data_IF_168996891991
#
_entry.id   IF_168996891991
#
_cell.length_a   1.000
_cell.length_b   1.000
_cell.length_c   1.000
_cell.angle_alpha   90.00
_cell.angle_beta   90.00
_cell.angle_gamma   90.00
#
_symmetry.space_group_name_H-M   'P 1'
#
loop_
_entity.id
_entity.type
_entity.pdbx_description
1 polymer ?
#
# COMPACT_ATOMS: atom_id res chain seq x y z
N UNK A 1 -58.84 56.90 -14.98
CA UNK A 1 -59.74 55.75 -14.37
C UNK A 1 -58.17 54.92 -13.72
N UNK A 2 -58.86 54.79 -12.36
CA UNK A 2 -58.16 53.31 -11.50
C UNK A 2 -56.98 52.14 -12.23
N UNK A 3 -55.93 52.69 -12.57
CA UNK A 3 -54.86 51.72 -12.55
C UNK A 3 -52.91 51.72 -11.94
N UNK A 4 -53.07 53.25 -11.23
CA UNK A 4 -51.76 53.27 -10.37
C UNK A 4 -52.35 52.98 -8.54
N UNK A 5 -52.92 52.51 -8.31
CA UNK A 5 -53.19 52.39 -7.12
C UNK A 5 -53.61 50.92 -6.64
N UNK A 6 -53.76 50.20 -7.75
CA UNK A 6 -53.39 48.35 -7.58
C UNK A 6 -51.79 48.31 -6.88
N UNK A 7 -50.86 48.80 -7.98
CA UNK A 7 -49.53 48.53 -7.49
C UNK A 7 -48.80 48.36 -6.12
N UNK A 8 -49.45 49.97 -5.48
CA UNK A 8 -49.16 49.70 -4.53
C UNK A 8 -49.99 49.22 -3.26
N UNK A 9 -51.00 48.62 -3.39
CA UNK A 9 -51.52 47.98 -2.76
C UNK A 9 -50.77 45.91 -3.01
N UNK A 10 -50.63 45.56 -3.97
CA UNK A 10 -49.27 44.46 -4.07
C UNK A 10 -48.17 44.48 -3.36
N UNK A 11 -47.31 46.16 -3.53
CA UNK A 11 -46.29 45.98 -2.85
C UNK A 11 -46.26 45.92 -1.05
N UNK A 12 -47.55 46.18 -0.54
CA UNK A 12 -47.58 46.36 0.78
C UNK A 12 -47.64 44.88 0.95
N UNK A 13 -48.77 44.46 0.06
CA UNK A 13 -49.10 42.77 0.95
C UNK A 13 -47.85 41.92 0.30
N UNK A 14 -46.70 42.40 -0.07
CA UNK A 14 -45.56 41.26 -0.86
C UNK A 14 -44.45 42.07 0.91
N UNK A 15 -44.70 42.97 0.95
CA UNK A 15 -43.66 43.31 2.76
C UNK A 15 -43.98 42.78 3.61
N UNK A 16 -45.30 42.63 3.70
CA UNK A 16 -46.24 42.01 5.14
C UNK A 16 -46.12 40.29 4.88
N UNK A 17 -46.21 39.98 3.27
CA UNK A 17 -46.01 38.67 3.86
C UNK A 17 -44.82 37.94 3.89
N UNK A 18 -43.57 38.55 3.73
CA UNK A 18 -42.41 38.82 3.73
C UNK A 18 -41.60 38.98 5.36
N UNK A 19 -42.32 39.70 6.03
CA UNK A 19 -42.09 39.67 7.60
C UNK A 19 -42.36 38.81 8.26
N UNK A 20 -43.81 38.30 7.99
CA UNK A 20 -44.57 37.05 8.74
C UNK A 20 -43.47 35.92 8.19
N UNK A 21 -42.75 35.60 6.59
CA UNK A 21 -42.27 34.55 6.66
C UNK A 21 -40.80 34.51 7.48
N UNK A 22 -40.01 36.00 7.08
CA UNK A 22 -39.27 36.18 8.19
C UNK A 22 -39.20 36.04 10.02
N UNK A 23 -40.20 36.08 10.46
CA UNK A 23 -40.41 35.87 11.70
C UNK A 23 -40.70 34.48 12.04
N UNK A 24 -41.58 33.72 11.16
CA UNK A 24 -41.97 32.34 10.98
C UNK A 24 -40.15 31.44 10.96
N UNK A 25 -39.86 31.90 10.38
CA UNK A 25 -38.41 31.56 10.28
C UNK A 25 -37.28 31.60 11.67
N UNK A 26 -37.60 32.90 12.13
CA UNK A 26 -36.93 33.14 13.34
C UNK A 26 -37.30 32.28 14.27
N UNK A 27 -38.85 32.21 14.42
CA UNK A 27 -39.20 31.36 15.67
C UNK A 27 -39.03 30.08 15.06
N UNK A 28 -39.10 29.37 14.22
CA UNK A 28 -38.82 28.19 14.30
C UNK A 28 -37.11 27.72 14.76
N UNK A 29 -36.20 28.57 13.95
CA UNK A 29 -34.87 28.54 14.68
C UNK A 29 -34.61 28.68 16.00
N UNK A 30 -35.34 29.74 16.48
CA UNK A 30 -35.38 29.92 18.04
C UNK A 30 -36.26 29.06 18.30
N UNK A 31 -36.97 28.28 18.11
CA UNK A 31 -38.13 26.81 18.87
C UNK A 31 -37.16 25.42 19.35
N UNK A 32 -36.88 25.60 17.59
CA UNK A 32 -35.55 24.17 17.60
C UNK A 32 -34.33 24.33 18.29
N UNK A 33 -33.81 25.31 18.65
CA UNK A 33 -33.19 25.63 19.78
C UNK A 33 -33.36 25.57 20.94
N UNK A 34 -34.44 25.57 21.12
CA UNK A 34 -35.22 24.62 22.71
C UNK A 34 -35.72 23.67 23.37
N UNK A 35 -35.95 22.79 22.54
CA UNK A 35 -36.73 21.52 22.12
C UNK A 35 -35.31 20.40 22.09
N UNK A 36 -33.87 20.73 21.94
CA UNK A 36 -32.80 19.52 22.37
C UNK A 36 -32.00 19.69 23.16
N UNK A 37 -32.57 20.31 24.55
CA UNK A 37 -31.38 20.57 25.48
C UNK A 37 -32.26 20.36 26.96
N UNK A 38 -33.22 19.72 27.30
CA UNK A 38 -33.29 19.47 28.84
C UNK A 38 -32.42 18.66 29.48
N UNK A 39 -32.16 18.14 28.95
CA UNK A 39 -31.07 17.11 29.52
C UNK A 39 -29.42 17.18 29.98
N UNK A 40 -29.13 18.43 29.36
CA UNK A 40 -27.66 18.93 29.61
C UNK A 40 -27.32 20.19 30.77
N UNK A 41 -28.48 20.44 31.59
CA UNK A 41 -28.31 21.76 32.69
C UNK A 41 -28.59 21.50 34.16
N UNK A 42 -27.89 19.85 34.24
CA UNK A 42 -27.20 19.38 35.66
C UNK A 42 -26.25 18.93 35.82
N UNK A 43 -25.38 19.44 34.37
CA UNK A 43 -23.61 18.59 34.58
C UNK A 43 -22.62 20.27 35.24
N UNK A 44 -23.63 21.36 35.43
CA UNK A 44 -22.76 22.92 35.40
C UNK A 44 -21.80 22.97 36.36
N UNK A 45 -22.14 21.91 37.87
CA UNK A 45 -21.46 22.26 39.25
C UNK A 45 -20.11 21.47 39.18
N UNK A 46 -20.09 20.33 38.81
CA UNK A 46 -18.71 19.43 38.26
C UNK A 46 -17.67 19.65 37.75
N UNK A 47 -17.97 21.17 36.95
CA UNK A 47 -17.14 20.99 35.76
C UNK A 47 -15.68 21.59 35.46
N UNK A 48 -14.73 20.88 36.45
CA UNK A 48 -13.42 21.63 36.45
C UNK A 48 -12.69 20.00 36.39
N UNK A 49 -13.13 18.92 36.68
CA UNK A 49 -12.52 18.02 36.40
C UNK A 49 -13.15 16.94 35.19
N UNK A 50 -14.47 17.11 34.50
CA UNK A 50 -14.35 16.48 33.56
C UNK A 50 -13.98 17.11 32.02
N UNK A 51 -13.63 18.21 32.37
CA UNK A 51 -12.47 18.72 30.96
C UNK A 51 -10.87 18.26 30.79
N UNK A 52 -10.53 17.57 31.76
CA UNK A 52 -9.37 17.46 32.37
C UNK A 52 -9.01 16.00 31.66
N UNK A 53 -10.14 14.90 32.09
CA UNK A 53 -10.19 13.77 31.74
C UNK A 53 -10.50 13.71 30.17
N UNK A 54 -11.23 14.11 29.65
CA UNK A 54 -11.68 14.75 28.04
C UNK A 54 -10.85 14.82 27.17
N UNK A 55 -10.57 15.87 27.37
CA UNK A 55 -8.80 16.71 26.95
C UNK A 55 -7.52 15.58 26.65
N UNK A 56 -7.31 14.79 28.00
CA UNK A 56 -6.39 13.65 28.04
C UNK A 56 -6.57 12.06 27.01
N UNK A 57 -8.04 11.96 27.25
CA UNK A 57 -8.79 11.11 25.95
C UNK A 57 -8.47 11.22 24.59
N UNK A 58 -8.99 12.58 24.21
CA UNK A 58 -8.98 12.92 23.21
C UNK A 58 -7.53 12.99 22.52
N UNK A 59 -6.29 13.71 23.12
CA UNK A 59 -5.01 13.41 22.84
C UNK A 59 -4.10 12.47 22.98
N UNK A 60 -4.93 11.31 24.00
CA UNK A 60 -4.83 10.10 23.74
C UNK A 60 -4.71 9.14 22.24
N UNK A 61 -6.58 9.45 21.74
CA UNK A 61 -6.50 9.26 20.49
C UNK A 61 -6.01 9.84 19.65
N UNK A 62 -5.53 10.98 19.24
CA UNK A 62 -5.06 11.94 18.50
C UNK A 62 -3.42 11.14 18.35
N UNK A 63 -2.88 10.88 19.61
CA UNK A 63 -1.94 10.24 19.43
C UNK A 63 -1.57 9.08 18.40
N UNK A 64 -2.95 7.88 19.18
CA UNK A 64 -2.69 6.65 18.29
C UNK A 64 -2.88 6.58 17.09
N UNK A 65 -3.47 7.51 16.67
CA UNK A 65 -4.15 7.67 15.61
C UNK A 65 -2.82 7.99 14.59
N UNK A 66 -2.07 9.00 15.00
CA UNK A 66 -1.00 9.59 14.43
C UNK A 66 -0.11 8.38 14.40
N UNK A 67 0.22 7.61 15.37
CA UNK A 67 0.83 6.66 15.49
C UNK A 67 0.89 5.04 14.74
N UNK A 68 -0.73 5.25 14.48
CA UNK A 68 -0.69 3.90 13.89
C UNK A 68 -0.61 4.09 12.29
N UNK A 69 -0.81 5.70 11.93
CA UNK A 69 -0.57 5.89 10.56
C UNK A 69 0.96 5.44 10.09
N UNK A 70 2.17 5.99 11.35
CA UNK A 70 3.44 6.15 11.33
C UNK A 70 3.87 4.52 10.52
N UNK A 71 3.32 3.84 11.73
CA UNK A 71 3.20 2.29 12.22
C UNK A 71 3.11 1.40 10.42
N UNK A 72 2.01 1.70 9.82
CA UNK A 72 1.45 1.34 8.94
C UNK A 72 2.28 1.95 7.51
N UNK A 73 2.75 3.14 7.44
CA UNK A 73 3.42 3.45 6.33
C UNK A 73 5.00 2.81 6.21
N UNK A 74 5.21 2.49 7.91
CA UNK A 74 6.46 1.96 7.81
C UNK A 74 7.08 0.06 7.55
N UNK A 75 5.81 -0.39 7.40
CA UNK A 75 5.83 -1.78 7.19
C UNK A 75 4.88 -2.37 6.35
N UNK A 76 4.86 -1.53 5.32
CA UNK A 76 4.31 -2.11 3.89
C UNK A 76 2.80 -1.97 4.14
N UNK A 77 2.32 -1.10 4.78
CA UNK A 77 0.52 -1.26 5.28
C UNK A 77 0.17 -1.91 6.16
N UNK A 78 1.14 -2.79 6.79
CA UNK A 78 0.56 -3.60 7.80
C UNK A 78 0.74 -3.48 9.10
N UNK A 79 0.13 -3.94 10.11
CA UNK A 79 -0.03 -3.80 11.87
C UNK A 79 -0.10 -5.14 12.27
N UNK A 80 0.96 -5.51 13.07
CA UNK A 80 1.15 -6.98 13.46
C UNK A 80 0.34 -7.07 15.04
N UNK A 81 -0.05 -8.26 15.30
CA UNK A 81 -0.81 -8.69 16.29
C UNK A 81 -0.01 -7.90 17.79
N UNK A 82 1.19 -8.18 18.20
CA UNK A 82 1.99 -7.76 18.83
C UNK A 82 1.85 -6.20 19.23
N UNK A 83 1.48 -5.67 18.21
CA UNK A 83 1.40 -4.41 18.12
C UNK A 83 0.19 -3.73 18.10
N UNK A 84 -0.93 -4.34 18.59
CA UNK A 84 -2.48 -4.36 18.19
C UNK A 84 -2.97 -3.83 17.04
N UNK A 85 -2.56 -4.68 16.25
CA UNK A 85 -3.06 -5.15 14.83
C UNK A 85 -3.46 -6.17 14.46
N UNK A 86 -4.41 -6.27 13.01
CA UNK A 86 -4.86 -7.81 12.92
C UNK A 86 -4.11 -8.82 11.97
N UNK A 87 -2.87 -8.42 11.45
CA UNK A 87 -1.83 -9.29 11.17
C UNK A 87 -1.09 -10.38 12.02
N UNK A 88 -1.42 -11.14 11.78
CA UNK A 88 -0.10 -11.89 12.99
C UNK A 88 1.20 -11.56 12.79
N UNK A 89 1.65 -11.90 13.80
CA UNK A 89 2.75 -12.06 14.00
C UNK A 89 3.28 -12.94 13.37
N UNK A 90 4.52 -12.80 12.32
CA UNK A 90 5.05 -13.91 11.80
C UNK A 90 6.56 -14.19 12.42
N UNK A 91 7.11 -15.29 12.22
CA UNK A 91 8.23 -16.00 13.00
C UNK A 91 9.42 -15.37 11.98
N UNK A 92 10.54 -15.45 12.55
CA UNK A 92 11.80 -15.21 11.86
C UNK A 92 12.26 -16.05 10.73
N UNK A 93 11.61 -16.80 10.78
CA UNK A 93 11.91 -18.21 9.53
C UNK A 93 11.01 -17.73 8.30
N UNK A 94 9.75 -16.88 8.33
CA UNK A 94 9.50 -16.46 8.10
C UNK A 94 9.73 -15.06 7.33
N UNK A 95 10.96 -14.58 7.26
CA UNK A 95 12.07 -13.21 6.57
C UNK A 95 12.50 -13.77 5.47
N UNK A 96 12.02 -12.97 4.34
CA UNK A 96 12.16 -13.79 3.13
C UNK A 96 10.78 -14.14 2.27
N UNK A 97 9.76 -14.50 2.63
CA UNK A 97 9.13 -15.03 2.52
C UNK A 97 7.70 -14.07 2.53
N UNK A 98 7.58 -13.53 3.64
CA UNK A 98 6.05 -12.25 4.29
C UNK A 98 6.48 -10.89 4.29
N UNK A 99 8.15 -10.81 4.82
CA UNK A 99 8.68 -9.57 5.04
C UNK A 99 9.60 -9.54 5.10
N UNK A 100 10.85 -8.42 4.91
CA UNK A 100 12.02 -8.61 5.32
C UNK A 100 12.20 -7.28 6.29
N UNK A 101 12.97 -7.84 7.81
CA UNK A 101 13.44 -6.48 8.74
C UNK A 101 14.16 -4.91 8.46
N UNK A 102 14.09 -4.36 8.57
CA UNK A 102 14.34 -3.16 8.22
C UNK A 102 14.14 -2.39 9.70
N UNK A 103 15.49 -1.58 10.44
CA UNK A 103 15.48 -1.18 11.59
C UNK A 103 14.01 -1.39 12.48
N UNK A 104 14.52 -2.59 12.72
CA UNK A 104 13.43 -3.30 13.80
C UNK A 104 12.14 -3.50 13.29
N UNK A 105 11.88 -3.26 12.30
CA UNK A 105 9.94 -3.36 11.98
C UNK A 105 10.60 -4.23 10.88
N UNK A 106 9.20 -5.41 10.96
CA UNK A 106 8.95 -6.63 9.59
C UNK A 106 8.27 -5.53 8.67
N UNK A 107 9.24 -5.38 7.58
CA UNK A 107 8.46 -4.76 6.75
C UNK A 107 7.43 -5.54 5.18
N UNK A 108 6.10 -5.78 5.29
CA UNK A 108 5.53 -6.65 4.15
C UNK A 108 6.36 -6.30 2.68
N UNK A 109 6.04 -7.68 2.19
CA UNK A 109 6.06 -7.86 0.89
C UNK A 109 5.24 -7.06 -0.31
N UNK A 110 4.92 -5.92 -0.55
CA UNK A 110 4.01 -5.39 -1.65
C UNK A 110 4.18 -5.96 -2.99
N UNK A 111 5.50 -6.11 -3.57
CA UNK A 111 5.93 -6.50 -4.86
C UNK A 111 6.11 -8.02 -4.62
N UNK A 112 5.60 -9.20 -5.18
CA UNK A 112 5.39 -10.60 -4.73
C UNK A 112 6.37 -11.45 -6.29
N UNK A 113 6.57 -12.16 -6.22
CA UNK A 113 7.29 -13.23 -7.63
C UNK A 113 5.56 -13.93 -7.73
N UNK A 114 5.28 -14.22 -8.85
CA UNK A 114 4.09 -14.56 -9.71
C UNK A 114 4.18 -16.39 -9.29
N UNK A 115 3.08 -16.28 -8.24
CA UNK A 115 2.50 -18.04 -7.90
C UNK A 115 2.24 -18.74 -8.52
N UNK A 116 1.43 -18.19 -9.87
CA UNK A 116 0.31 -19.05 -10.61
C UNK A 116 0.55 -19.27 -12.13
N UNK A 117 0.58 -20.01 -13.17
CA UNK A 117 0.77 -19.31 -14.43
C UNK A 117 -1.00 -18.36 -14.82
N UNK A 118 -1.01 -17.44 -15.64
CA UNK A 118 -2.33 -17.10 -16.26
C UNK A 118 -2.23 -16.79 -17.13
N UNK A 119 -2.76 -17.86 -18.37
CA UNK A 119 -2.42 -17.93 -19.91
C UNK A 119 -2.94 -16.28 -20.65
N UNK A 120 -2.16 -16.03 -21.25
CA UNK A 120 -0.91 -16.69 -21.79
C UNK A 120 0.51 -16.86 -21.07
N UNK A 121 0.24 -15.78 -19.87
CA UNK A 121 1.73 -15.97 -18.95
C UNK A 121 1.83 -17.42 -18.21
N UNK A 122 3.04 -17.44 -18.60
CA UNK A 122 4.19 -18.36 -16.96
C UNK A 122 4.38 -17.88 -15.65
N UNK A 123 4.23 -18.68 -14.72
CA UNK A 123 5.25 -17.81 -13.61
C UNK A 123 6.51 -19.15 -13.64
N UNK A 124 6.27 -20.30 -14.21
CA UNK A 124 7.40 -21.14 -14.57
C UNK A 124 8.65 -20.42 -15.38
N UNK A 125 10.14 -20.97 -15.40
CA UNK A 125 11.32 -20.71 -15.69
C UNK A 125 11.11 -22.14 -16.66
N UNK A 126 11.49 -22.52 -17.93
CA UNK A 126 11.74 -21.24 -18.91
C UNK A 126 10.66 -20.60 -19.80
N UNK A 127 9.41 -20.37 -19.40
CA UNK A 127 8.37 -20.00 -19.92
C UNK A 127 7.72 -18.65 -19.16
N UNK A 128 8.64 -18.36 -18.74
CA UNK A 128 8.77 -16.99 -17.91
C UNK A 128 8.92 -15.83 -18.93
N UNK A 129 8.16 -14.58 -18.96
CA UNK A 129 6.70 -14.57 -18.30
C UNK A 129 5.68 -15.09 -19.78
N UNK A 130 6.21 -15.49 -20.27
CA UNK A 130 5.20 -16.27 -21.92
C UNK A 130 6.55 -16.86 -22.23
N UNK A 131 6.32 -18.09 -23.32
CA UNK A 131 6.90 -18.82 -24.32
C UNK A 131 7.92 -18.08 -25.61
N UNK A 132 7.14 -16.99 -25.74
CA UNK A 132 7.69 -16.03 -26.93
C UNK A 132 8.23 -14.74 -26.50
N UNK A 133 8.16 -14.18 -25.01
CA UNK A 133 8.62 -13.26 -24.75
C UNK A 133 9.64 -12.83 -25.12
N UNK A 134 9.64 -11.15 -26.04
CA UNK A 134 8.48 -10.50 -25.70
C UNK A 134 7.56 -10.14 -26.86
N UNK A 135 7.15 -11.37 -27.85
CA UNK A 135 6.93 -11.29 -28.90
C UNK A 135 5.85 -11.88 -28.53
N UNK A 136 4.09 -11.74 -29.06
CA UNK A 136 2.96 -11.82 -29.22
C UNK A 136 2.67 -13.52 -29.24
N UNK A 137 3.86 -13.71 -30.13
CA UNK A 137 3.82 -15.10 -30.84
C UNK A 137 5.26 -15.16 -32.03
N UNK A 138 6.20 -16.10 -32.32
CA UNK A 138 7.13 -16.65 -32.53
C UNK A 138 7.21 -16.09 -33.88
N UNK A 139 6.04 -15.86 -34.03
CA UNK A 139 5.86 -14.85 -35.87
C UNK A 139 5.88 -13.64 -35.54
N UNK A 140 5.64 -13.06 -34.46
CA UNK A 140 5.70 -11.42 -34.15
C UNK A 140 6.92 -10.61 -34.25
N UNK A 141 7.45 -9.58 -34.69
CA UNK A 141 8.46 -8.74 -34.45
C UNK A 141 8.28 -7.74 -33.45
N UNK A 142 6.61 -7.08 -33.17
CA UNK A 142 6.34 -6.47 -32.45
C UNK A 142 6.72 -6.57 -30.85
N UNK A 143 7.53 -6.18 -30.28
CA UNK A 143 7.82 -5.90 -28.69
C UNK A 143 6.83 -5.62 -27.59
N UNK A 144 6.60 -6.48 -27.04
CA UNK A 144 5.43 -5.97 -25.86
C UNK A 144 5.99 -6.61 -24.99
N UNK A 145 5.95 -5.55 -23.81
CA UNK A 145 6.50 -5.66 -22.18
C UNK A 145 5.33 -5.48 -21.46
N UNK A 146 4.07 -5.41 -21.32
CA UNK A 146 3.46 -5.21 -21.01
C UNK A 146 2.97 -7.23 -20.43
N UNK A 147 2.97 -7.33 -19.34
CA UNK A 147 2.57 -8.74 -18.95
C UNK A 147 1.74 -8.67 -17.11
N UNK A 148 2.09 -10.63 -17.09
CA UNK A 148 2.39 -10.96 -15.22
C UNK A 148 3.31 -11.13 -14.82
N UNK A 149 4.76 -10.06 -14.34
CA UNK A 149 5.57 -10.31 -13.92
C UNK A 149 5.81 -10.52 -12.47
N UNK A 150 4.37 -10.26 -11.93
CA UNK A 150 4.55 -10.15 -10.62
C UNK A 150 2.91 -10.07 -9.74
N UNK A 151 3.07 -10.32 -8.59
CA UNK A 151 1.87 -9.88 -7.85
C UNK A 151 1.79 -8.49 -6.38
N UNK A 152 0.59 -7.97 -6.59
CA UNK A 152 0.66 -7.10 -5.44
C UNK A 152 -0.25 -7.59 -3.92
N UNK A 153 0.44 -7.13 -3.28
CA UNK A 153 0.48 -7.53 -1.36
C UNK A 153 -0.02 -6.29 -1.12
N UNK A 154 -0.62 -5.36 -1.46
CA UNK A 154 -1.04 -4.09 -0.83
C UNK A 154 -2.35 -4.40 -0.46
N UNK A 155 -2.18 -3.82 1.45
CA UNK A 155 -3.58 -3.65 1.93
C UNK A 155 -4.87 -2.54 0.99
N UNK A 156 -5.93 -3.19 0.88
CA UNK A 156 -6.58 -2.09 0.58
C UNK A 156 -6.77 -1.17 1.40
N UNK A 157 -7.45 0.29 0.76
CA UNK A 157 -7.87 1.18 1.52
C UNK A 157 -9.15 1.59 2.65
N UNK A 158 -10.13 0.87 2.31
CA UNK A 158 -11.44 0.56 2.73
C UNK A 158 -12.12 -1.15 3.17
N UNK A 159 -12.12 -1.29 4.19
CA UNK A 159 -13.00 -2.48 4.80
C UNK A 159 -13.80 -2.87 3.58
N UNK A 160 -14.65 -2.28 3.20
CA UNK A 160 -15.06 -2.75 1.75
C UNK A 160 -14.90 -3.55 0.86
N UNK A 161 -13.28 -2.77 0.43
CA UNK A 161 -12.14 -3.70 -0.60
C UNK A 161 -11.82 -5.00 -0.15
N UNK A 162 -11.69 -5.33 0.93
CA UNK A 162 -11.17 -6.58 1.62
C UNK A 162 -10.87 -6.83 2.97
N UNK A 163 -10.22 -7.82 3.68
CA UNK A 163 -9.35 -8.07 4.76
C UNK A 163 -8.15 -6.89 5.22
N UNK A 164 -8.34 -6.87 6.28
CA UNK A 164 -6.97 -6.23 6.69
C UNK A 164 -6.65 -4.98 5.53
N UNK A 165 -7.78 -4.06 5.75
CA UNK A 165 -7.63 -3.03 5.29
C UNK A 165 -6.85 -2.01 6.01
N UNK A 166 -6.29 -1.07 5.41
CA UNK A 166 -5.80 0.27 6.00
C UNK A 166 -6.56 0.81 7.32
N UNK A 167 -7.94 1.15 7.33
CA UNK A 167 -8.96 1.25 8.12
C UNK A 167 -8.94 0.16 8.63
N UNK A 168 -9.18 -0.72 8.87
CA UNK A 168 -9.73 -2.10 9.87
C UNK A 168 -8.33 -1.94 10.77
N UNK A 169 -6.78 -2.07 10.35
CA UNK A 169 -5.95 -1.86 10.89
C UNK A 169 -5.70 -0.94 11.89
N UNK A 170 -5.83 0.45 11.82
CA UNK A 170 -6.13 1.62 12.21
C UNK A 170 -7.31 1.42 13.06
N UNK A 171 -8.38 1.04 13.12
CA UNK A 171 -9.42 0.91 14.19
C UNK A 171 -9.12 -0.32 15.36
N UNK A 172 -8.22 -1.72 15.10
CA UNK A 172 -7.71 -2.27 15.79
C UNK A 172 -6.80 -2.25 16.90
N UNK A 173 -6.01 -1.20 16.03
CA UNK A 173 -4.43 -0.69 16.57
C UNK A 173 -5.29 0.79 18.04
N UNK A 174 -6.00 1.15 16.86
CA UNK A 174 -6.69 2.18 18.03
C UNK A 174 -7.15 1.63 19.28
N UNK A 175 -8.12 0.35 19.19
CA UNK A 175 -8.80 -0.02 19.95
C UNK A 175 -7.92 -0.85 21.23
N UNK A 176 -6.98 -1.74 20.17
CA UNK A 176 -6.06 -2.74 21.42
C UNK A 176 -5.12 -1.78 22.37
N UNK A 177 -4.86 -0.58 21.96
CA UNK A 177 -3.85 0.45 22.58
C UNK A 177 -4.42 1.51 23.70
N UNK A 178 -5.85 2.15 23.24
CA UNK A 178 -6.64 2.68 24.08
C UNK A 178 -6.22 2.66 25.94
N UNK A 179 -6.61 1.40 26.21
CA UNK A 179 -6.36 1.30 27.56
C UNK A 179 -5.35 2.03 28.13
N UNK A 180 -3.92 1.56 27.50
CA UNK A 180 -2.57 1.78 27.83
C UNK A 180 -2.51 3.09 27.73
N UNK A 181 -2.65 3.78 26.71
CA UNK A 181 -2.63 5.13 26.57
C UNK A 181 -3.14 6.14 27.45
N UNK A 182 -4.67 5.45 27.77
CA UNK A 182 -5.41 6.51 28.49
C UNK A 182 -5.68 6.07 30.04
N UNK A 183 -4.67 5.84 31.05
CA UNK A 183 -3.97 5.26 31.69
C UNK A 183 -4.66 6.35 32.95
N UNK A 184 -5.79 5.46 33.57
CA UNK A 184 -6.57 6.66 34.26
C UNK A 184 -6.40 6.94 36.13
N UNK A 185 -4.63 5.67 36.23
CA UNK A 185 -4.24 6.13 37.51
C UNK A 185 -3.08 7.87 37.89
N UNK A 186 -3.06 8.32 36.60
CA UNK A 186 -2.81 9.38 36.88
C UNK A 186 -3.72 10.44 37.82
N UNK A 187 -4.91 10.15 37.88
CA UNK A 187 -5.78 11.34 38.29
C UNK A 187 -6.16 10.67 40.16
N UNK A 188 -5.92 9.57 40.26
CA UNK A 188 -6.17 8.89 41.31
C UNK A 188 -5.51 9.55 42.64
N UNK A 189 -4.42 10.21 42.51
CA UNK A 189 -3.82 11.66 43.40
C UNK A 189 -4.92 12.72 44.42
N UNK A 190 -5.92 12.52 42.67
CA UNK A 190 -7.23 13.73 42.58
C UNK A 190 -8.69 13.43 43.38
N UNK A 191 -8.54 11.93 44.08
CA UNK A 191 -9.52 11.74 44.43
C UNK A 191 -11.09 10.92 43.74
N UNK A 192 -10.11 10.95 42.61
CA UNK A 192 -11.17 10.26 41.57
C UNK A 192 -11.26 8.68 41.62
N UNK A 193 -12.17 8.03 40.89
CA UNK A 193 -12.01 6.66 41.22
C UNK A 193 -12.49 6.62 39.55
N UNK A 194 -11.74 6.19 38.56
CA UNK A 194 -12.10 6.08 37.03
C UNK A 194 -12.52 4.36 37.06
N UNK A 195 -13.35 4.08 36.14
CA UNK A 195 -13.32 3.16 34.95
C UNK A 195 -13.62 2.87 33.74
N UNK A 196 -12.56 2.41 32.98
CA UNK A 196 -12.54 2.52 31.44
C UNK A 196 -13.00 1.48 30.84
N UNK A 197 -13.83 1.16 29.93
CA UNK A 197 -14.89 0.25 29.20
C UNK A 197 -14.04 -0.06 27.77
N UNK A 198 -13.91 -1.32 27.56
CA UNK A 198 -13.52 -1.02 26.06
C UNK A 198 -13.60 -0.09 24.99
N UNK A 199 -12.81 -0.15 24.48
CA UNK A 199 -12.80 1.28 22.99
C UNK A 199 -13.03 0.22 21.90
N UNK A 200 -14.17 0.85 20.88
CA UNK A 200 -14.28 0.35 19.59
C UNK A 200 -13.95 1.90 19.05
N UNK A 201 -13.69 1.80 18.32
CA UNK A 201 -13.14 2.85 16.49
C UNK A 201 -13.75 2.63 15.33
N UNK A 202 -14.27 3.84 14.95
CA UNK A 202 -14.39 3.51 13.90
C UNK A 202 -13.63 4.90 12.81
N UNK A 203 -12.99 4.25 11.60
CA UNK A 203 -12.08 5.25 11.08
C UNK A 203 -12.58 5.14 9.69
N UNK A 204 -12.90 6.49 9.07
CA UNK A 204 -13.45 7.00 7.76
C UNK A 204 -12.06 7.87 6.97
N UNK A 205 -12.17 7.27 6.19
CA UNK A 205 -10.95 8.03 5.12
C UNK A 205 -11.36 8.61 4.29
N UNK A 206 -11.51 9.77 3.73
CA UNK A 206 -11.51 11.17 3.26
C UNK A 206 -10.37 11.30 2.27
N UNK A 207 -10.74 12.23 1.29
CA UNK A 207 -9.89 12.84 0.45
C UNK A 207 -8.43 13.10 0.83
N UNK A 208 -8.89 14.19 1.85
CA UNK A 208 -8.02 15.17 2.49
C UNK A 208 -7.61 14.96 4.36
N UNK A 209 -8.57 14.05 4.59
CA UNK A 209 -8.17 13.66 6.18
C UNK A 209 -9.01 12.38 6.24
N UNK A 210 -8.56 11.85 7.54
CA UNK A 210 -9.17 10.78 8.53
C UNK A 210 -9.75 11.45 9.39
N UNK A 211 -10.67 10.62 9.45
CA UNK A 211 -12.03 11.37 10.95
C UNK A 211 -12.12 9.70 11.74
N UNK A 212 -11.60 9.78 13.08
CA UNK A 212 -11.70 8.66 13.66
C UNK A 212 -12.23 9.11 15.06
N UNK A 213 -13.25 7.87 14.99
CA UNK A 213 -14.27 8.06 16.25
C UNK A 213 -14.01 7.18 16.60
N UNK A 214 -14.28 7.40 18.47
CA UNK A 214 -13.92 6.52 19.65
C UNK A 214 -15.58 6.46 20.40
N UNK A 215 -16.16 4.93 21.03
CA UNK A 215 -16.81 4.68 21.46
C UNK A 215 -16.13 4.09 22.51
N UNK A 216 -16.30 4.82 23.96
CA UNK A 216 -14.94 4.15 25.10
C UNK A 216 -15.72 4.73 26.14
N UNK A 217 -16.59 3.94 27.13
CA UNK A 217 -17.75 4.51 28.33
C UNK A 217 -16.15 4.31 29.40
N UNK A 218 -16.50 5.71 29.58
CA UNK A 218 -15.38 5.82 31.17
C UNK A 218 -16.50 6.47 32.42
N UNK A 219 -16.19 5.37 33.33
CA UNK A 219 -17.19 5.73 34.50
C UNK A 219 -16.17 6.87 35.56
N UNK A 220 -16.67 7.85 35.60
CA UNK A 220 -15.64 8.87 36.90
C UNK A 220 -16.50 9.07 38.15
N UNK A 221 -16.13 8.92 39.41
CA UNK A 221 -16.72 8.56 40.58
C UNK A 221 -15.87 9.82 41.51
N UNK A 222 -16.29 10.62 41.94
CA UNK A 222 -15.58 11.59 43.24
C UNK A 222 -15.62 10.94 43.98
N UNK A 223 -14.84 10.37 44.80
CA UNK A 223 -15.16 9.78 45.94
C UNK A 223 -15.09 10.57 47.64
N UNK A 224 -15.20 11.70 47.19
CA UNK A 224 -15.74 12.67 48.20
C UNK A 224 -17.17 13.12 48.39
N UNK A 225 -17.47 13.25 47.19
CA UNK A 225 -18.92 13.86 46.95
C UNK A 225 -19.79 12.46 46.56
N UNK A 226 -19.35 11.59 45.71
CA UNK A 226 -19.63 10.21 45.67
C UNK A 226 -20.52 10.79 43.83
N UNK A 227 -20.47 11.78 43.36
CA UNK A 227 -20.98 12.23 42.35
C UNK A 227 -20.42 11.38 41.14
N UNK A 228 -21.29 10.78 40.20
CA UNK A 228 -21.11 10.03 39.06
C UNK A 228 -21.09 10.77 37.64
N UNK A 229 -20.25 10.54 37.35
CA UNK A 229 -19.83 11.00 35.33
C UNK A 229 -19.37 10.28 34.44
N UNK A 230 -20.39 10.41 33.78
CA UNK A 230 -20.12 9.40 32.16
C UNK A 230 -19.71 10.08 31.01
N UNK A 231 -18.60 9.92 30.49
CA UNK A 231 -18.02 9.99 29.22
C UNK A 231 -18.10 8.95 28.43
N UNK A 232 -18.30 8.82 26.90
CA UNK A 232 -18.33 7.63 26.20
C UNK A 232 -17.67 8.52 24.40
N UNK A 233 -17.93 9.40 24.00
CA UNK A 233 -18.01 9.68 22.89
C UNK A 233 -16.67 10.38 22.32
N UNK A 234 -15.71 10.35 22.05
CA UNK A 234 -14.44 11.07 21.35
C UNK A 234 -14.04 10.85 19.57
N UNK A 235 -13.60 12.33 19.16
CA UNK A 235 -13.31 11.81 18.36
C UNK A 235 -11.76 13.03 17.88
N UNK A 236 -11.19 12.78 16.98
CA UNK A 236 -10.23 13.28 16.08
C UNK A 236 -10.43 13.35 14.55
N UNK A 237 -9.93 13.92 14.13
CA UNK A 237 -9.70 14.48 12.42
C UNK A 237 -8.26 14.58 12.49
N UNK A 238 -7.85 14.22 11.58
CA UNK A 238 -6.30 13.49 11.17
C UNK A 238 -6.10 14.67 9.58
N UNK A 239 -5.27 15.71 9.65
CA UNK A 239 -5.51 16.33 8.02
C UNK A 239 -4.05 15.42 7.37
N UNK A 240 -4.57 14.50 6.90
CA UNK A 240 -3.21 13.89 6.38
C UNK A 240 -4.23 13.17 4.83
N UNK A 241 -3.55 12.75 3.80
CA UNK A 241 -4.28 12.81 2.42
C UNK A 241 -3.09 11.43 2.12
N UNK A 242 -3.85 10.20 3.04
CA UNK A 242 -3.43 9.26 3.09
C UNK A 242 -4.33 8.24 1.39
N UNK A 243 -5.35 8.65 1.44
CA UNK A 243 -5.80 8.51 -0.05
C UNK A 243 -4.92 8.63 -1.18
N UNK A 244 -4.63 9.61 -1.51
CA UNK A 244 -4.15 10.02 -2.74
C UNK A 244 -2.33 9.24 -2.33
N UNK A 245 -1.92 9.30 -1.13
CA UNK A 245 -0.53 8.35 -1.35
C UNK A 245 -0.83 6.85 -1.28
N UNK A 246 -1.63 6.33 -0.74
CA UNK A 246 -2.13 5.20 -1.43
C UNK A 246 -2.68 4.72 -2.71
N UNK A 247 -3.05 5.62 -3.38
CA UNK A 247 -3.37 5.65 -4.48
C UNK A 247 -2.01 5.72 -5.49
N UNK A 248 -1.03 6.53 -5.30
CA UNK A 248 0.15 7.04 -6.47
C UNK A 248 1.18 5.39 -5.62
N UNK A 249 0.95 4.66 -4.38
CA UNK A 249 1.74 3.60 -4.03
C UNK A 249 1.25 2.28 -4.89
N UNK A 250 -0.23 2.45 -4.74
CA UNK A 250 -0.86 1.37 -5.41
C UNK A 250 -0.53 1.47 -6.93
N UNK A 251 -0.43 2.40 -7.53
CA UNK A 251 0.21 2.97 -9.19
C UNK A 251 1.50 2.52 -9.47
N UNK A 252 2.45 2.71 -8.59
CA UNK A 252 3.87 2.55 -9.08
C UNK A 252 3.99 0.78 -8.51
N UNK A 253 3.27 0.05 -7.95
CA UNK A 253 3.59 -1.61 -7.45
C UNK A 253 2.52 -1.76 -9.11
N UNK A 254 1.50 -1.14 -9.74
CA UNK A 254 0.94 -2.34 -10.78
C UNK A 254 1.65 -1.90 -11.64
N UNK A 255 2.19 -0.48 -12.21
CA UNK A 255 2.81 -0.59 -13.27
C UNK A 255 4.22 -1.36 -12.82
N UNK A 256 4.86 -1.38 -11.76
CA UNK A 256 5.91 -2.52 -11.57
C UNK A 256 5.65 -3.77 -11.89
N UNK A 257 4.60 -4.41 -11.29
CA UNK A 257 4.33 -5.84 -11.84
C UNK A 257 3.88 -6.11 -13.03
N UNK A 258 3.28 -5.24 -14.47
CA UNK A 258 2.76 -5.14 -15.51
C UNK A 258 4.25 -4.67 -16.24
N UNK A 259 5.25 -3.93 -16.20
CA UNK A 259 5.88 -4.22 -17.19
C UNK A 259 7.53 -4.00 -16.76
N UNK A 260 7.72 -4.83 -17.30
CA UNK A 260 9.20 -5.45 -17.07
C UNK A 260 10.51 -3.72 -17.74
N UNK A 261 9.92 -2.92 -18.21
CA UNK A 261 10.50 -1.59 -18.61
C UNK A 261 9.90 -0.07 -17.58
N UNK A 262 9.38 -0.75 -16.93
CA UNK A 262 8.97 0.62 -15.87
C UNK A 262 10.38 0.54 -14.96
N UNK A 263 10.45 1.76 -14.53
CA UNK A 263 11.66 1.83 -13.89
C UNK A 263 11.16 2.56 -12.33
N UNK A 264 11.00 2.39 -11.51
CA UNK A 264 9.85 2.55 -10.14
C UNK A 264 10.58 4.19 -9.57
N UNK A 265 12.25 3.90 -9.46
CA UNK A 265 13.30 5.50 -9.24
C UNK A 265 12.85 6.20 -10.18
N UNK A 266 12.10 6.08 -11.48
CA UNK A 266 12.15 7.42 -12.30
C UNK A 266 10.86 8.19 -12.43
N UNK A 267 10.00 7.49 -11.55
CA UNK A 267 8.13 7.51 -11.46
C UNK A 267 8.21 8.92 -10.69
N UNK A 268 7.50 9.80 -11.23
CA UNK A 268 6.88 11.00 -10.90
C UNK A 268 5.27 10.95 -10.74
N UNK A 269 4.64 11.99 -10.12
CA UNK A 269 3.17 11.99 -9.73
C UNK A 269 3.31 13.51 -9.06
N UNK A 270 2.24 14.71 -10.12
CA UNK A 270 2.49 16.05 -9.79
C UNK A 270 1.48 15.68 -8.74
N UNK A 271 0.76 15.31 -8.01
CA UNK A 271 -0.42 14.97 -7.33
C UNK A 271 0.35 14.83 -5.73
N UNK A 272 1.32 13.84 -6.09
CA UNK A 272 1.96 13.74 -4.98
C UNK A 272 3.31 13.95 -5.22
N UNK A 273 3.63 14.62 -4.69
CA UNK A 273 5.61 15.08 -5.01
C UNK A 273 6.14 14.47 -3.90
N UNK A 274 6.06 13.57 -4.07
CA UNK A 274 6.54 12.43 -3.75
C UNK A 274 8.56 11.84 -4.06
N UNK A 275 9.17 11.26 -3.19
CA UNK A 275 10.80 10.80 -3.80
C UNK A 275 10.62 9.50 -3.32
N UNK A 276 11.15 8.76 -4.39
CA UNK A 276 11.15 7.47 -4.15
C UNK A 276 12.79 6.76 -4.17
N UNK A 277 13.33 6.50 -2.91
CA UNK A 277 14.77 5.94 -2.71
C UNK A 277 14.53 3.89 -3.01
N UNK A 278 15.42 3.63 -3.55
CA UNK A 278 15.32 2.01 -3.51
C UNK A 278 16.78 2.09 -2.97
N UNK A 279 16.83 0.41 -1.65
CA UNK A 279 17.97 0.27 -0.85
C UNK A 279 17.58 -1.06 -1.31
N UNK A 280 18.91 -1.38 -2.58
CA UNK A 280 18.95 -2.51 -2.98
C UNK A 280 19.88 -3.84 -2.21
N UNK A 281 19.29 -5.00 -2.70
CA UNK A 281 19.60 -6.51 -1.79
C UNK A 281 19.49 -6.26 -0.53
N UNK A 282 18.40 -5.93 0.06
CA UNK A 282 18.35 -6.07 1.97
C UNK A 282 17.93 -7.31 1.91
N UNK A 283 17.52 -8.21 0.92
CA UNK A 283 17.59 -9.57 1.54
C UNK A 283 17.67 -10.30 0.07
N UNK A 284 18.66 -11.17 -0.06
CA UNK A 284 18.76 -12.14 -0.99
C UNK A 284 18.46 -11.43 -2.25
N UNK A 285 19.08 -10.14 -2.90
CA UNK A 285 18.69 -9.35 -3.93
C UNK A 285 16.94 -8.99 -3.95
N UNK A 286 16.32 -9.54 -2.53
CA UNK A 286 15.17 -8.61 -2.67
C UNK A 286 15.62 -7.02 -2.11
N UNK A 287 14.57 -6.13 -2.74
CA UNK A 287 14.58 -4.70 -2.89
C UNK A 287 13.63 -4.09 -1.76
N UNK A 288 14.23 -2.86 -1.08
CA UNK A 288 13.27 -2.24 -0.62
C UNK A 288 13.08 -0.77 -1.03
N UNK A 289 11.73 -0.73 -1.19
CA UNK A 289 11.22 0.72 -1.39
C UNK A 289 10.97 1.56 -0.52
N UNK A 290 11.13 2.88 -0.82
CA UNK A 290 10.68 3.87 -0.01
C UNK A 290 10.53 4.85 -0.35
N UNK A 291 8.67 5.13 0.12
CA UNK A 291 8.25 6.48 -0.83
C UNK A 291 7.78 7.71 0.18
N UNK A 292 8.37 8.99 -0.07
CA UNK A 292 8.58 9.40 1.02
C UNK A 292 7.53 11.14 0.71
N UNK A 293 6.19 11.51 1.05
CA UNK A 293 5.41 12.52 0.35
C UNK A 293 5.71 13.51 1.59
N UNK A 294 6.56 14.68 1.00
CA UNK A 294 6.97 15.63 1.36
C UNK A 294 5.50 16.21 1.88
N UNK A 295 4.96 16.41 1.39
CA UNK A 295 3.18 17.57 1.89
C UNK A 295 2.85 16.81 2.67
N UNK A 296 2.72 15.75 2.96
CA UNK A 296 2.07 14.69 3.94
C UNK A 296 2.66 14.53 5.29
N UNK A 297 2.26 15.47 6.45
CA UNK A 297 3.15 15.71 7.45
C UNK A 297 2.33 15.16 8.76
N UNK A 298 3.04 13.67 9.82
CA UNK A 298 2.87 13.71 10.71
C UNK A 298 3.78 13.57 11.68
N UNK A 299 3.06 14.11 12.97
CA UNK A 299 4.28 14.58 13.82
C UNK A 299 5.31 15.94 13.21
N UNK A 300 4.64 16.92 12.62
CA UNK A 300 5.50 17.81 11.59
C UNK A 300 7.08 17.21 10.70
N UNK A 301 6.67 15.83 10.23
CA UNK A 301 8.12 14.69 9.00
C UNK A 301 7.16 14.71 8.74
N UNK A 302 7.50 14.19 7.30
CA UNK A 302 7.26 13.80 6.30
C UNK A 302 6.97 11.88 6.44
N UNK A 303 5.65 11.97 5.42
CA UNK A 303 4.87 10.44 5.68
C UNK A 303 6.05 9.63 4.71
N UNK A 304 6.56 8.63 5.48
CA UNK A 304 7.20 7.74 4.71
C UNK A 304 6.40 6.28 4.25
N UNK A 305 6.13 5.67 3.46
CA UNK A 305 5.57 4.21 2.75
C UNK A 305 6.61 3.31 2.54
N UNK A 306 6.77 2.31 3.21
CA UNK A 306 8.24 1.51 2.49
C UNK A 306 7.53 0.21 2.76
N UNK A 307 7.97 -0.72 1.50
CA UNK A 307 7.77 -1.59 1.31
C UNK A 307 8.88 -2.58 0.37
N UNK A 308 8.55 -3.94 0.95
CA UNK A 308 10.02 -4.46 0.35
C UNK A 308 9.36 -5.08 -1.09
N UNK A 309 9.96 -5.18 -2.44
CA UNK A 309 9.77 -6.08 -3.13
C UNK A 309 10.62 -7.23 -3.56
N UNK A 310 9.98 -8.52 -3.71
CA UNK A 310 10.70 -9.63 -3.90
C UNK A 310 11.41 -9.54 -5.13
N UNK A 311 12.48 -10.42 -5.15
CA UNK A 311 13.29 -10.42 -6.73
C UNK A 311 12.47 -11.25 -7.92
N UNK A 312 12.69 -11.02 -8.80
CA UNK A 312 12.16 -11.85 -10.11
C UNK A 312 12.67 -11.96 -11.05
N UNK A 313 12.52 -13.33 -11.61
CA UNK A 313 13.66 -13.61 -12.59
C UNK A 313 13.73 -13.04 -13.48
N UNK A 314 15.02 -12.56 -14.45
CA UNK A 314 15.00 -12.29 -15.74
C UNK A 314 13.95 -12.66 -16.79
N UNK A 315 14.20 -11.97 -17.81
CA UNK A 315 12.88 -12.45 -18.99
C UNK A 315 13.74 -12.65 -20.12
N UNK A 316 14.23 -13.21 -20.58
CA UNK A 316 14.76 -13.99 -21.84
C UNK A 316 14.20 -13.25 -23.09
N UNK A 317 14.51 -12.71 -24.08
CA UNK A 317 14.16 -12.81 -25.51
C UNK A 317 14.14 -13.78 -26.05
N UNK A 318 12.51 -14.31 -26.71
CA UNK A 318 11.97 -15.52 -27.54
C UNK A 318 13.36 -15.72 -28.83
N UNK A 319 14.68 -16.74 -28.53
CA UNK A 319 15.60 -16.71 -29.55
C UNK A 319 14.51 -17.38 -31.26
N UNK A 320 14.34 -16.49 -31.80
CA UNK A 320 13.34 -17.32 -33.27
C UNK A 320 13.68 -18.16 -33.74
N UNK A 321 15.58 -18.25 -34.01
CA UNK A 321 15.46 -19.96 -34.92
C UNK A 321 16.66 -20.43 -34.32
N UNK A 322 15.87 -21.34 -32.99
CA UNK A 322 16.52 -22.05 -32.10
C UNK A 322 17.21 -23.72 -32.37
N UNK A 323 16.77 -23.31 -33.94
CA UNK A 323 17.08 -24.83 -34.54
C UNK A 323 18.27 -24.26 -35.59
N UNK A 324 19.18 -24.93 -35.78
CA UNK A 324 20.52 -24.57 -36.58
C UNK A 324 21.17 -25.66 -37.23
N UNK A 325 21.75 -25.90 -38.53
CA UNK A 325 21.89 -26.76 -38.98
C UNK A 325 23.05 -26.24 -40.03
N UNK A 326 24.33 -27.51 -39.21
CA UNK A 326 25.67 -27.17 -39.83
C UNK A 326 26.15 -28.28 -40.30
N UNK A 327 27.69 -28.48 -41.33
CA UNK A 327 28.23 -29.61 -41.55
C UNK A 327 29.09 -30.32 -40.52
N UNK A 328 29.75 -31.31 -40.44
CA UNK A 328 29.94 -32.02 -39.59
C UNK A 328 31.17 -31.24 -39.55
N UNK A 329 32.17 -31.51 -38.44
CA UNK A 329 33.18 -30.68 -37.74
C UNK A 329 33.37 -29.14 -38.01
N UNK A 330 32.26 -28.60 -38.45
CA UNK A 330 31.91 -27.02 -37.83
C UNK A 330 32.57 -26.48 -36.97
N UNK A 331 33.18 -25.32 -36.78
CA UNK A 331 33.27 -24.65 -35.18
C UNK A 331 31.93 -23.53 -34.84
N UNK A 332 31.70 -24.24 -34.30
CA UNK A 332 30.20 -23.28 -33.47
C UNK A 332 30.69 -22.32 -32.95
N UNK A 333 30.78 -20.69 -33.36
CA UNK A 333 31.14 -19.94 -32.54
C UNK A 333 29.94 -19.52 -31.54
N UNK A 334 30.02 -18.53 -30.63
CA UNK A 334 29.16 -17.63 -29.66
C UNK A 334 27.52 -17.28 -30.83
N UNK A 335 28.36 -16.41 -32.15
CA UNK A 335 27.62 -15.56 -32.99
C UNK A 335 27.12 -16.17 -33.76
N UNK A 336 27.03 -17.56 -33.86
CA UNK A 336 26.55 -18.96 -34.72
C UNK A 336 25.16 -19.05 -33.93
N UNK A 337 25.20 -19.23 -32.78
CA UNK A 337 23.99 -19.67 -32.21
C UNK A 337 22.61 -18.29 -31.93
N UNK A 338 23.47 -17.12 -32.03
CA UNK A 338 22.59 -15.97 -31.97
C UNK A 338 22.22 -15.05 -33.13
N UNK A 339 22.76 -16.14 -34.57
CA UNK A 339 22.27 -15.85 -36.00
C UNK A 339 22.85 -14.07 -36.23
N UNK A 340 23.90 -13.37 -35.82
CA UNK A 340 24.01 -11.73 -35.44
C UNK A 340 22.88 -10.79 -34.56
N UNK A 341 21.71 -11.60 -33.76
CA UNK A 341 21.17 -10.90 -33.16
C UNK A 341 21.94 -10.51 -31.90
N UNK A 342 21.70 -9.26 -31.56
CA UNK A 342 22.13 -8.88 -29.89
C UNK A 342 21.21 -10.09 -28.86
N UNK A 343 21.80 -10.78 -28.12
CA UNK A 343 21.05 -11.38 -27.21
C UNK A 343 20.13 -10.36 -26.08
N UNK A 344 19.49 -9.94 -25.58
CA UNK A 344 18.86 -9.30 -25.00
C UNK A 344 17.77 -10.14 -23.70
N UNK A 345 17.84 -9.37 -22.67
CA UNK A 345 16.43 -9.70 -21.93
C UNK A 345 16.30 -8.57 -20.97
N UNK A 346 15.63 -8.69 -20.13
CA UNK A 346 14.97 -7.29 -19.20
C UNK A 346 14.60 -7.83 -17.89
N UNK A 347 15.36 -7.07 -17.21
CA UNK A 347 14.83 -7.49 -15.52
C UNK A 347 13.69 -7.11 -15.01
N UNK A 348 12.82 -7.38 -14.29
CA UNK A 348 11.50 -6.27 -13.92
C UNK A 348 12.22 -5.57 -12.41
N UNK A 349 13.21 -6.11 -11.77
CA UNK A 349 13.86 -5.49 -10.73
C UNK A 349 14.93 -5.00 -11.11
N UNK A 350 15.30 -4.19 -12.36
CA UNK A 350 16.21 -3.44 -13.12
C UNK A 350 17.29 -3.86 -12.23
N UNK A 351 17.84 -4.39 -11.88
CA UNK A 351 19.23 -5.40 -11.52
C UNK A 351 20.12 -6.14 -12.99
N UNK A 352 21.87 -6.04 -12.72
CA UNK A 352 22.52 -5.97 -13.79
C UNK A 352 22.13 -7.53 -14.13
N UNK A 353 22.18 -7.95 -15.88
CA UNK A 353 22.28 -9.15 -16.11
C UNK A 353 23.51 -9.51 -16.92
N UNK A 354 24.05 -10.79 -17.02
CA UNK A 354 24.80 -11.63 -16.91
C UNK A 354 24.15 -12.93 -17.85
N UNK A 355 24.98 -13.14 -19.02
CA UNK A 355 24.63 -14.16 -20.17
C UNK A 355 25.49 -15.29 -20.04
N UNK A 356 25.21 -16.60 -20.03
CA UNK A 356 25.84 -17.87 -20.08
C UNK A 356 25.09 -18.65 -21.03
N UNK A 357 26.14 -19.44 -21.58
CA UNK A 357 25.80 -20.37 -22.39
C UNK A 357 26.34 -21.99 -21.76
N UNK A 358 25.64 -22.94 -21.71
CA UNK A 358 26.34 -23.96 -21.42
C UNK A 358 25.93 -25.42 -22.37
N UNK A 359 26.65 -26.28 -22.48
CA UNK A 359 26.36 -27.66 -23.67
C UNK A 359 25.30 -28.54 -22.44
N UNK A 360 24.41 -28.83 -23.53
CA UNK A 360 23.24 -29.53 -22.86
C UNK A 360 22.19 -28.50 -22.12
N UNK A 361 20.96 -29.63 -21.62
CA UNK A 361 20.08 -28.95 -21.12
C UNK A 361 19.96 -28.28 -19.80
N UNK A 362 21.09 -29.13 -18.80
CA UNK A 362 21.67 -29.09 -17.40
C UNK A 362 22.17 -27.98 -17.13
N UNK A 363 22.77 -26.98 -17.49
CA UNK A 363 23.13 -26.19 -17.29
C UNK A 363 24.57 -26.11 -16.22
N UNK A 364 25.27 -27.43 -16.30
CA UNK A 364 26.31 -27.98 -15.47
C UNK A 364 27.73 -27.75 -16.52
N UNK A 365 27.72 -27.37 -17.57
CA UNK A 365 28.50 -27.24 -18.99
C UNK A 365 29.15 -26.37 -19.01
N UNK A 366 29.48 -25.40 -18.60
CA UNK A 366 29.72 -24.01 -19.93
C UNK A 366 30.42 -24.24 -21.17
N UNK A 367 30.04 -23.72 -22.03
CA UNK A 367 30.38 -23.89 -23.12
C UNK A 367 31.49 -23.17 -23.60
N UNK A 368 32.74 -23.60 -23.93
CA UNK A 368 33.73 -22.62 -24.60
C UNK A 368 33.58 -23.20 -26.29
N UNK A 369 34.08 -22.23 -26.89
CA UNK A 369 33.96 -21.32 -28.04
C UNK A 369 35.32 -20.71 -28.94
N UNK A 370 35.46 -21.81 -29.99
CA UNK A 370 34.58 -22.37 -30.95
C UNK A 370 34.46 -23.89 -30.54
N UNK A 371 33.07 -24.50 -30.71
CA UNK A 371 32.58 -25.95 -30.46
C UNK A 371 32.62 -26.74 -31.29
N UNK A 372 33.22 -27.85 -31.66
CA UNK A 372 33.66 -28.60 -32.89
C UNK A 372 31.88 -29.16 -32.89
N UNK A 373 31.35 -29.60 -34.35
CA UNK A 373 30.18 -30.14 -34.58
C UNK A 373 30.48 -31.89 -35.32
N UNK A 374 30.64 -32.47 -33.95
CA UNK A 374 31.22 -34.17 -34.03
C UNK A 374 29.94 -34.66 -33.65
N UNK A 375 28.88 -34.44 -32.88
CA UNK A 375 27.78 -35.38 -32.99
C UNK A 375 27.01 -34.94 -33.80
N UNK A 376 25.59 -35.90 -34.18
CA UNK A 376 24.10 -35.65 -34.39
C UNK A 376 23.46 -34.25 -34.27
N UNK A 377 23.72 -34.37 -33.04
CA UNK A 377 23.11 -33.27 -32.49
C UNK A 377 23.58 -32.53 -31.12
N UNK A 378 23.70 -31.52 -30.97
CA UNK A 378 24.22 -30.61 -30.04
C UNK A 378 22.92 -29.06 -29.21
N UNK A 379 23.12 -29.62 -28.18
CA UNK A 379 22.39 -28.55 -27.37
C UNK A 379 22.85 -27.58 -26.81
N UNK A 380 22.70 -26.40 -26.57
CA UNK A 380 22.62 -25.39 -26.07
C UNK A 380 22.39 -24.53 -25.32
N UNK A 381 22.32 -24.71 -23.92
CA UNK A 381 21.16 -23.71 -22.72
C UNK A 381 21.88 -22.26 -22.80
N UNK A 382 21.07 -21.38 -23.18
CA UNK A 382 21.70 -19.81 -23.20
C UNK A 382 20.72 -19.26 -21.92
N UNK A 383 21.59 -18.71 -21.43
CA UNK A 383 20.87 -18.36 -20.16
C UNK A 383 21.12 -16.57 -19.43
N UNK A 384 19.74 -16.17 -19.40
CA UNK A 384 20.53 -15.21 -18.54
C UNK A 384 20.42 -14.98 -16.94
N UNK A 385 20.83 -14.45 -16.37
CA UNK A 385 20.82 -14.15 -14.40
C UNK A 385 21.32 -12.96 -13.82
N UNK A 386 20.40 -13.03 -13.23
CA UNK A 386 20.58 -11.20 -12.48
C UNK A 386 21.48 -11.39 -10.70
N UNK A 387 22.28 -13.10 -11.24
CA UNK A 387 23.09 -13.22 -9.62
C UNK A 387 22.64 -14.53 -8.94
N UNK A 388 21.15 -14.15 -8.91
CA UNK A 388 20.07 -15.07 -8.09
C UNK A 388 19.36 -15.93 -8.61
N UNK A 389 18.66 -15.04 -9.83
CA UNK A 389 17.45 -16.07 -10.51
C UNK A 389 17.93 -16.10 -11.87
N UNK A 390 17.02 -17.00 -12.76
CA UNK A 390 17.76 -16.69 -13.87
C UNK A 390 16.61 -17.77 -14.97
N UNK A 391 16.64 -16.81 -16.37
CA UNK A 391 16.16 -17.49 -16.92
C UNK A 391 16.95 -17.99 -18.21
N UNK A 392 15.78 -19.42 -19.25
CA UNK A 392 16.90 -19.84 -20.43
C UNK A 392 15.83 -20.42 -21.41
N UNK A 393 16.57 -20.80 -22.12
CA UNK A 393 16.16 -21.36 -23.66
C UNK A 393 17.21 -22.12 -23.90
N UNK A 394 16.85 -23.11 -24.87
CA UNK A 394 17.45 -24.02 -25.41
C UNK A 394 17.82 -23.88 -27.13
N UNK A 395 19.27 -23.97 -27.61
CA UNK A 395 19.33 -23.60 -29.11
C UNK A 395 19.71 -25.06 -29.53
N UNK A 396 19.13 -25.65 -30.74
CA UNK A 396 19.63 -27.00 -30.92
C UNK A 396 20.22 -26.87 -32.34
N UNK A 397 21.50 -27.49 -32.29
CA UNK A 397 22.43 -27.65 -33.68
C UNK A 397 22.28 -28.57 -33.79
N UNK A 398 21.77 -29.55 -35.08
CA UNK A 398 21.81 -30.40 -36.06
C UNK A 398 23.50 -30.52 -36.76
N UNK A 399 23.87 -31.69 -37.43
CA UNK A 399 24.62 -32.15 -38.32
C UNK A 399 24.15 -32.03 -39.45
N UNK A 400 24.54 -31.31 -40.53
CA UNK A 400 23.95 -31.76 -41.75
C UNK A 400 23.83 -32.94 -42.88
#
# INVERSE_FOLDING_TARGET
MKQKSQITMLMIVGLVLFIIVSLVLYLSKSAAKKQSLPNIKRVQETSVDASSMKEFVSKCLDKLAKDAIVLLGKQGGYIYTSQGGPLVDYQATDEGLFFVKYNNLNVAYNILQPRFAVPPYSSEIPDYPWTTFPYRTAASNAEIFEGFFGMSNIPPLNSSEGPNSIQTQLEAFIDSNMKSCANPDIFKSQGLEITIGKAKTSVTIEASDITVKLEIPIKITNTATNEIMELKDFSTVLDVGIRDAHSFIKELIQNDIKNTKFNISGSKNYKVPASIKIVKDIFSNDDMIIVTDENLLVYGRPFEYIFARKNRAPALYYIKKNTLEFSQGYEIKKEDLLKSYELKAEDPDEDSLAFSFYIGESGKNQATFPKKLEVLQLKFRVEVSDGKLSDHQVVIVNRK
#
